data_IF_315057074405
#
_entry.id   IF_315057074405
#
_cell.length_a   1.000
_cell.length_b   1.000
_cell.length_c   1.000
_cell.angle_alpha   90.00
_cell.angle_beta   90.00
_cell.angle_gamma   90.00
#
_symmetry.space_group_name_H-M   'P 1'
#
loop_
_entity.id
_entity.type
_entity.pdbx_description
1 polymer ?
#
# COMPACT_ATOMS: atom_id res chain seq x y z
N UNK A 1 -36.19 -7.43 -14.02
CA UNK A 1 -36.50 -7.78 -13.12
C UNK A 1 -34.89 -8.70 -12.48
N UNK A 2 -33.80 -7.95 -12.40
CA UNK A 2 -32.78 -8.11 -11.83
C UNK A 2 -32.48 -7.80 -10.69
N UNK A 3 -32.78 -8.88 -9.90
CA UNK A 3 -32.17 -8.94 -8.38
C UNK A 3 -30.86 -9.36 -8.10
N UNK A 4 -30.25 -8.61 -8.38
CA UNK A 4 -28.43 -9.00 -7.49
C UNK A 4 -28.56 -7.79 -6.92
N UNK A 5 -28.78 -8.06 -5.17
CA UNK A 5 -28.97 -7.53 -4.44
C UNK A 5 -27.78 -8.07 -3.24
N UNK A 6 -26.53 -7.55 -3.07
CA UNK A 6 -26.02 -7.48 -1.69
C UNK A 6 -25.11 -8.50 -1.20
N UNK A 7 -24.52 -9.19 -1.87
CA UNK A 7 -23.16 -10.25 -1.69
C UNK A 7 -22.00 -10.05 -1.80
N UNK A 8 -21.43 -9.39 -2.25
CA UNK A 8 -19.90 -9.33 -3.13
C UNK A 8 -19.37 -8.06 -2.82
N UNK A 9 -19.43 -7.19 -1.89
CA UNK A 9 -18.62 -5.75 -2.21
C UNK A 9 -17.58 -6.11 -1.34
N UNK A 10 -17.18 -6.99 -0.43
CA UNK A 10 -16.41 -7.12 -0.02
C UNK A 10 -15.25 -7.64 -0.46
N UNK A 11 -15.25 -8.60 -1.12
CA UNK A 11 -14.37 -9.40 -1.49
C UNK A 11 -13.64 -8.91 -2.83
N UNK A 12 -14.50 -8.59 -3.80
CA UNK A 12 -14.36 -7.27 -4.84
C UNK A 12 -13.32 -6.62 -4.28
N UNK A 13 -13.40 -5.85 -3.10
CA UNK A 13 -12.75 -4.52 -2.83
C UNK A 13 -11.82 -4.88 -2.54
N UNK A 14 -11.71 -6.19 -1.91
CA UNK A 14 -9.59 -6.66 -1.27
C UNK A 14 -9.05 -6.65 -2.40
N UNK A 15 -9.74 -7.67 -3.49
CA UNK A 15 -9.53 -8.12 -4.90
C UNK A 15 -8.62 -6.01 -5.62
N UNK A 16 -9.52 -5.41 -5.28
CA UNK A 16 -9.47 -3.99 -5.99
C UNK A 16 -8.10 -3.04 -5.01
N UNK A 17 -7.93 -3.67 -3.54
CA UNK A 17 -6.96 -2.80 -3.10
C UNK A 17 -5.32 -3.87 -3.10
N UNK A 18 -5.79 -4.92 -3.49
CA UNK A 18 -4.41 -5.87 -3.11
C UNK A 18 -3.85 -5.21 -4.33
N UNK A 19 -4.48 -5.55 -5.99
CA UNK A 19 -3.70 -4.63 -7.47
C UNK A 19 -3.69 -3.22 -7.26
N UNK A 20 -4.17 -2.78 -6.65
CA UNK A 20 -3.57 -0.78 -6.28
C UNK A 20 -2.42 -1.10 -5.47
N UNK A 21 -2.46 -1.88 -4.05
CA UNK A 21 -1.08 -2.23 -3.83
C UNK A 21 0.47 -2.54 -4.52
N UNK A 22 -0.11 -3.77 -5.54
CA UNK A 22 0.64 -4.14 -6.88
C UNK A 22 1.39 -3.27 -7.89
N UNK A 23 0.41 -2.39 -8.11
CA UNK A 23 0.50 -1.28 -9.14
C UNK A 23 1.75 -0.58 -8.59
N UNK A 24 1.23 0.12 -7.13
CA UNK A 24 1.99 1.25 -6.71
C UNK A 24 3.58 0.64 -6.36
N UNK A 25 3.47 -0.41 -5.75
CA UNK A 25 4.96 -1.21 -5.74
C UNK A 25 5.68 -0.96 -6.78
N UNK A 26 4.71 -1.40 -8.09
CA UNK A 26 5.87 -1.48 -8.87
C UNK A 26 6.41 -0.21 -9.85
N UNK A 27 5.52 1.03 -9.61
CA UNK A 27 5.56 1.87 -9.81
C UNK A 27 7.31 2.78 -9.09
N UNK A 28 6.38 2.65 -7.75
CA UNK A 28 7.69 2.88 -6.90
C UNK A 28 9.31 2.20 -6.99
N UNK A 29 9.12 0.69 -7.17
CA UNK A 29 10.59 -0.37 -7.67
C UNK A 29 10.91 0.76 -9.12
N UNK A 30 10.56 1.45 -10.09
CA UNK A 30 10.63 1.42 -11.22
C UNK A 30 11.61 3.21 -10.85
N UNK A 31 10.64 4.37 -10.03
CA UNK A 31 11.10 5.43 -9.90
C UNK A 31 12.28 5.65 -8.60
N UNK A 32 11.93 4.76 -7.84
CA UNK A 32 13.38 4.24 -6.49
C UNK A 32 14.57 3.23 -6.73
N UNK A 33 14.35 2.18 -7.71
CA UNK A 33 15.01 0.74 -8.08
C UNK A 33 14.57 0.22 -6.46
N UNK A 34 15.28 -0.97 -6.35
CA UNK A 34 15.06 -2.18 -5.36
C UNK A 34 15.68 -1.34 -3.95
N UNK A 35 15.24 -0.12 -3.78
CA UNK A 35 15.61 0.59 -2.65
C UNK A 35 15.46 0.07 -1.28
N UNK A 36 16.30 -0.20 -0.10
CA UNK A 36 15.83 -0.96 0.86
C UNK A 36 14.64 -0.62 1.42
N UNK A 37 13.85 1.04 1.59
CA UNK A 37 12.69 1.27 1.34
C UNK A 37 11.55 0.89 1.25
N UNK A 38 11.73 0.44 -0.65
CA UNK A 38 10.82 -0.13 -1.29
C UNK A 38 10.71 -1.63 -0.74
N UNK A 39 12.17 -2.35 -0.71
CA UNK A 39 11.89 -3.88 0.09
C UNK A 39 11.13 -4.07 0.97
N UNK A 40 11.35 -3.03 2.27
CA UNK A 40 10.63 -2.93 3.69
C UNK A 40 9.58 -2.80 3.56
N UNK A 41 8.57 -1.62 3.09
CA UNK A 41 6.88 -1.46 2.46
C UNK A 41 6.82 -3.31 1.90
N UNK A 42 7.17 -3.58 0.88
CA UNK A 42 6.75 -5.11 0.52
C UNK A 42 6.89 -6.34 1.30
N UNK A 43 7.95 -6.38 2.27
CA UNK A 43 8.31 -7.43 3.24
C UNK A 43 7.18 -6.97 3.96
N UNK A 44 6.31 -6.03 4.71
CA UNK A 44 5.52 -5.77 5.43
C UNK A 44 4.15 -5.83 5.08
N UNK A 45 4.30 -5.71 3.91
CA UNK A 45 2.67 -5.99 3.18
C UNK A 45 2.19 -7.78 3.34
N UNK A 46 0.81 -7.42 4.03
CA UNK A 46 0.29 -8.83 4.12
C UNK A 46 1.36 -9.60 5.37
N UNK A 47 1.97 -9.43 6.21
CA UNK A 47 2.57 -9.54 7.42
C UNK A 47 2.23 -8.77 8.51
N UNK A 48 2.98 -7.41 8.42
CA UNK A 48 2.64 -6.66 9.72
C UNK A 48 1.36 -5.27 9.02
N UNK A 49 1.60 -5.31 7.85
CA UNK A 49 0.69 -4.13 7.65
C UNK A 49 -0.20 -4.75 6.53
N UNK A 50 -1.52 -3.69 6.15
CA UNK A 50 -3.16 -4.38 5.38
C UNK A 50 -2.85 -3.49 4.37
N UNK A 51 -3.23 -3.12 3.37
CA UNK A 51 -3.43 -2.93 2.20
C UNK A 51 -3.48 -1.16 1.96
N UNK A 52 -4.48 -1.15 3.15
CA UNK A 52 -4.31 0.51 3.11
C UNK A 52 -3.12 1.16 4.33
N UNK A 53 -2.56 0.54 5.46
CA UNK A 53 -1.34 0.77 5.64
C UNK A 53 -0.14 1.08 4.74
N UNK A 54 -0.30 -0.14 3.54
CA UNK A 54 0.92 -0.54 2.64
C UNK A 54 1.08 0.84 1.82
N UNK A 55 -0.01 1.10 1.53
CA UNK A 55 -0.76 1.91 0.02
C UNK A 55 -0.78 3.71 1.08
N UNK A 56 -0.42 3.69 1.93
CA UNK A 56 -0.47 4.94 2.96
C UNK A 56 1.48 4.83 2.57
N UNK A 57 2.01 4.25 3.08
CA UNK A 57 3.29 4.00 3.18
C UNK A 57 4.21 4.38 2.17
N UNK A 58 3.49 3.55 0.81
CA UNK A 58 4.60 3.62 -0.40
C UNK A 58 3.66 5.54 -1.03
N UNK A 59 2.87 6.15 -0.62
CA UNK A 59 2.28 7.40 -0.84
C UNK A 59 3.25 8.14 -0.08
N UNK A 60 3.36 7.92 1.77
CA UNK A 60 4.27 8.60 1.99
C UNK A 60 5.85 8.98 2.00
N UNK A 61 6.03 7.75 1.12
CA UNK A 61 7.90 7.50 0.46
C UNK A 61 7.94 8.05 -0.60
N UNK A 62 7.20 8.32 -1.80
CA UNK A 62 7.13 9.03 -2.79
C UNK A 62 7.06 10.40 -2.53
N UNK A 63 6.10 11.00 -1.62
CA UNK A 63 6.20 12.01 -1.00
C UNK A 63 7.44 12.82 -0.40
N UNK A 64 8.15 11.85 0.64
CA UNK A 64 9.11 12.16 1.07
C UNK A 64 10.39 11.56 1.17
N UNK A 65 10.06 10.93 0.39
CA UNK A 65 12.02 9.89 -0.43
C UNK A 65 12.11 8.94 1.16
N UNK A 66 11.51 9.24 2.34
CA UNK A 66 11.57 8.50 3.12
C UNK A 66 10.09 8.01 4.32
N UNK A 67 9.96 5.78 4.06
CA UNK A 67 9.09 5.47 4.92
C UNK A 67 8.94 5.59 6.59
N UNK A 68 10.03 6.83 7.14
CA UNK A 68 9.91 6.91 8.71
C UNK A 68 9.75 8.37 8.70
N UNK A 69 9.53 9.23 7.43
CA UNK A 69 9.09 10.45 8.01
C UNK A 69 7.89 10.87 8.81
N UNK A 70 7.14 9.77 8.78
CA UNK A 70 5.57 9.89 10.13
C UNK A 70 6.51 9.70 11.38
N UNK A 71 7.40 8.64 11.04
CA UNK A 71 7.41 8.25 12.60
C UNK A 71 8.66 9.01 13.01
N UNK A 72 9.39 9.79 12.71
CA UNK A 72 10.27 10.69 13.24
C UNK A 72 9.42 12.22 13.24
N UNK A 73 7.87 12.88 13.00
CA UNK A 73 7.53 13.74 13.22
C UNK A 73 6.80 13.36 14.65
N UNK A 74 6.51 11.81 15.10
CA UNK A 74 5.27 11.59 15.77
C UNK A 74 5.79 11.56 17.40
N UNK A 75 7.47 11.52 17.67
CA UNK A 75 8.10 11.78 19.03
C UNK A 75 7.62 13.58 19.03
N UNK A 76 6.85 13.56 20.03
CA UNK A 76 6.84 14.53 20.24
C UNK A 76 5.57 14.79 22.01
#
# INVERSE_FOLDING_TARGET
MTAVYFLDMSETAVICLDDAVRRELAVARAKHGNSWEVQSIANSWGDIMDDRETLGAIHLFDRTGSVFAGVICSIH
#
